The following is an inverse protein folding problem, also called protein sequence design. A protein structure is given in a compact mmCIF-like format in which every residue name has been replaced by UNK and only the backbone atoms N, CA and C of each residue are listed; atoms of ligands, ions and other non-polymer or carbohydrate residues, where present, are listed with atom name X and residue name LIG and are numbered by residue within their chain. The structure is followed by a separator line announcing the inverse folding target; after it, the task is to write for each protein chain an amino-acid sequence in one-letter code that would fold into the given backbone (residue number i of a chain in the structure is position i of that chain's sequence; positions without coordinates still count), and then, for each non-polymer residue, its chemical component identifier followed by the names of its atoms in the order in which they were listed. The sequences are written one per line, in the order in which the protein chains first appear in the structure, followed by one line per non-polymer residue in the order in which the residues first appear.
data_IF_018821946563
#
_entry.id   IF_018821946563
#
_cell.length_a   1.000
_cell.length_b   1.000
_cell.length_c   1.000
_cell.angle_alpha   90.00
_cell.angle_beta   90.00
_cell.angle_gamma   90.00
#
_symmetry.space_group_name_H-M   'P 1'
#
loop_
_entity.id
_entity.type
_entity.pdbx_description
1 polymer ?
#
# COMPACT_ATOMS: atom_id res chain seq x y z
N UNK A 1 17.29 -14.69 -18.83
CA UNK A 1 16.06 -15.39 -17.93
C UNK A 1 17.08 -15.84 -17.04
N UNK A 2 16.75 -15.08 -16.13
CA UNK A 2 17.65 -15.83 -14.54
C UNK A 2 16.78 -16.89 -13.62
N UNK A 3 16.84 -18.39 -14.65
CA UNK A 3 15.99 -19.43 -13.95
C UNK A 3 16.20 -19.48 -12.36
N UNK A 4 15.26 -19.32 -11.34
CA UNK A 4 15.36 -19.53 -9.96
C UNK A 4 15.86 -20.74 -9.93
N UNK A 5 16.99 -20.46 -8.81
CA UNK A 5 17.70 -21.85 -8.68
C UNK A 5 16.51 -22.35 -7.49
N UNK A 6 16.40 -23.89 -7.95
CA UNK A 6 14.97 -24.49 -6.91
C UNK A 6 16.15 -24.29 -5.13
N UNK A 7 14.99 -23.84 -4.25
CA UNK A 7 15.97 -24.25 -3.13
C UNK A 7 16.28 -25.82 -2.71
N UNK A 8 17.30 -25.56 -1.84
CA UNK A 8 18.02 -26.49 -1.22
C UNK A 8 17.51 -26.81 -0.24
N UNK A 9 17.49 -27.88 0.13
CA UNK A 9 16.88 -28.89 1.41
C UNK A 9 17.48 -27.92 2.53
N UNK A 10 18.79 -27.67 2.39
CA UNK A 10 18.78 -26.68 3.91
C UNK A 10 18.26 -25.60 3.84
N UNK A 11 18.29 -24.71 2.81
CA UNK A 11 17.53 -23.33 2.39
C UNK A 11 16.03 -23.32 2.87
N UNK A 12 15.58 -24.42 2.35
CA UNK A 12 14.02 -25.12 2.71
C UNK A 12 14.15 -25.08 4.25
N UNK A 13 14.68 -26.21 5.51
CA UNK A 13 14.85 -26.42 6.39
C UNK A 13 15.24 -24.49 7.20
N UNK A 14 15.72 -23.50 6.70
CA UNK A 14 16.14 -22.46 7.16
C UNK A 14 14.69 -21.81 7.18
N UNK A 15 14.02 -21.71 5.89
CA UNK A 15 12.51 -20.67 5.91
C UNK A 15 11.48 -21.56 6.79
N UNK A 16 11.65 -22.76 6.95
CA UNK A 16 10.72 -23.26 7.51
C UNK A 16 10.66 -23.13 9.06
N UNK A 17 12.28 -23.19 9.74
CA UNK A 17 12.25 -22.77 11.24
C UNK A 17 11.83 -21.40 10.83
N UNK A 18 12.55 -20.26 10.46
CA UNK A 18 11.98 -19.10 10.20
C UNK A 18 10.43 -19.18 10.27
N UNK A 19 9.72 -19.49 9.37
CA UNK A 19 8.20 -19.49 9.64
C UNK A 19 7.63 -20.23 10.56
N UNK A 20 8.16 -21.05 11.30
CA UNK A 20 7.74 -21.95 12.72
C UNK A 20 7.98 -20.55 14.06
N UNK A 21 8.82 -19.75 13.76
CA UNK A 21 9.28 -18.74 14.88
C UNK A 21 8.09 -17.70 14.72
N UNK A 22 7.34 -17.83 15.51
CA UNK A 22 6.00 -16.94 15.40
C UNK A 22 6.35 -16.12 16.42
N UNK A 23 6.50 -14.87 15.86
CA UNK A 23 6.55 -13.26 16.67
C UNK A 23 5.59 -13.26 17.69
N UNK A 24 5.95 -12.99 18.98
CA UNK A 24 4.95 -12.49 20.26
C UNK A 24 4.61 -11.48 19.74
N UNK A 25 3.54 -11.33 19.44
CA UNK A 25 2.47 -9.86 19.42
C UNK A 25 2.39 -9.62 20.72
N UNK A 26 2.36 -8.19 21.17
CA UNK A 26 2.01 -7.84 22.46
C UNK A 26 0.21 -7.44 21.77
N UNK A 27 -0.51 -7.74 22.32
CA UNK A 27 -2.02 -7.12 22.28
C UNK A 27 -1.76 -5.65 22.11
N UNK A 28 -2.85 -5.15 21.38
CA UNK A 28 -3.28 -3.60 21.09
C UNK A 28 -3.54 -3.60 22.73
N UNK A 29 -3.02 -1.71 22.78
CA UNK A 29 -3.89 -1.74 24.31
C UNK A 29 -5.08 -1.52 24.00
N UNK A 30 -6.53 -1.34 24.91
CA UNK A 30 -7.63 -1.16 24.89
C UNK A 30 -8.13 -0.19 24.72
N UNK A 31 -7.57 0.47 24.70
CA UNK A 31 -7.58 2.31 24.94
C UNK A 31 -7.38 2.66 23.06
N UNK A 32 -7.29 1.46 22.01
CA UNK A 32 -7.65 2.06 20.76
C UNK A 32 -8.56 1.62 20.12
N UNK A 33 -9.67 2.40 20.48
CA UNK A 33 -11.02 2.04 19.88
C UNK A 33 -10.87 1.60 18.58
N UNK A 34 -11.89 0.87 18.56
CA UNK A 34 -12.29 0.21 17.44
C UNK A 34 -12.76 1.20 16.39
N UNK A 35 -11.76 0.55 15.24
CA UNK A 35 -12.18 2.01 13.95
C UNK A 35 -13.02 1.00 13.28
N UNK A 36 -13.86 1.06 12.49
CA UNK A 36 -14.90 0.63 11.06
C UNK A 36 -14.17 0.47 9.80
N UNK A 37 -13.51 1.41 9.18
CA UNK A 37 -12.67 1.48 8.38
C UNK A 37 -11.23 1.84 8.28
N UNK A 38 -9.98 0.91 7.74
CA UNK A 38 -8.64 1.60 6.85
C UNK A 38 -8.52 2.20 5.66
N UNK A 39 -7.93 3.06 5.84
CA UNK A 39 -7.19 4.16 4.59
C UNK A 39 -5.95 3.56 4.44
N UNK A 40 -5.59 3.50 3.48
CA UNK A 40 -4.09 3.26 3.32
C UNK A 40 -3.58 4.06 2.03
N UNK A 41 -2.40 5.39 2.28
CA UNK A 41 -2.63 6.08 1.75
C UNK A 41 -0.91 5.89 1.20
N UNK A 42 -0.25 5.31 0.01
CA UNK A 42 0.90 5.03 -0.19
C UNK A 42 1.55 6.24 -0.92
N UNK A 43 2.43 6.86 -0.57
CA UNK A 43 2.67 8.44 -1.27
C UNK A 43 4.11 7.96 -1.76
N UNK A 44 4.18 8.48 -3.16
CA UNK A 44 5.58 7.42 -3.61
C UNK A 44 6.61 8.80 -3.40
N UNK A 45 7.89 8.56 -3.16
CA UNK A 45 8.54 9.51 -3.32
C UNK A 45 8.64 10.37 -2.56
N UNK A 46 7.70 10.28 -1.23
CA UNK A 46 7.40 11.29 -0.20
C UNK A 46 8.68 11.06 0.80
N UNK A 47 9.59 11.83 1.11
CA UNK A 47 10.72 11.79 2.17
C UNK A 47 9.90 12.54 3.14
N UNK A 48 10.90 12.07 4.42
CA UNK A 48 10.27 12.54 5.67
C UNK A 48 10.98 14.28 6.19
N UNK A 49 12.09 14.55 5.36
CA UNK A 49 12.82 15.79 5.16
C UNK A 49 11.53 16.65 4.82
N UNK A 50 10.48 16.95 4.12
CA UNK A 50 9.35 18.17 3.66
C UNK A 50 8.71 18.00 4.82
N UNK A 51 8.53 17.19 5.94
CA UNK A 51 8.05 17.18 7.18
C UNK A 51 8.28 18.22 8.02
N UNK A 52 7.41 19.26 8.85
CA UNK A 52 8.04 20.25 9.27
C UNK A 52 8.82 21.27 9.12
N UNK A 53 9.22 21.17 7.85
CA UNK A 53 9.96 22.33 6.53
C UNK A 53 9.15 23.44 6.43
N UNK A 54 10.26 24.53 6.46
CA UNK A 54 9.43 25.92 5.87
C UNK A 54 10.44 26.03 4.71
N UNK A 55 10.54 27.00 3.90
CA UNK A 55 10.98 27.67 2.65
C UNK A 55 10.55 29.40 2.69
N UNK A 56 11.25 30.14 3.01
CA UNK A 56 10.74 31.49 3.17
C UNK A 56 9.74 31.66 4.18
N UNK A 57 9.79 30.83 5.45
CA UNK A 57 8.75 31.05 6.28
C UNK A 57 7.39 30.22 6.11
N UNK A 58 7.28 30.05 4.76
CA UNK A 58 6.04 29.00 3.93
C UNK A 58 6.33 27.56 4.56
N UNK A 59 5.15 26.78 5.33
CA UNK A 59 5.29 25.55 5.77
C UNK A 59 5.31 24.83 3.86
N UNK A 60 6.27 23.96 4.26
CA UNK A 60 6.09 22.77 2.77
C UNK A 60 4.81 21.80 2.56
N UNK A 61 4.84 21.34 3.81
CA UNK A 61 3.54 20.50 4.55
C UNK A 61 2.74 20.88 5.62
N UNK A 62 2.13 21.38 5.23
CA UNK A 62 1.29 22.27 6.43
C UNK A 62 -0.05 21.25 7.04
N UNK A 63 -0.31 20.69 5.83
CA UNK A 63 -1.47 19.72 6.12
C UNK A 63 -1.16 18.14 6.87
N UNK A 64 -0.03 17.66 6.56
CA UNK A 64 0.72 16.73 7.05
C UNK A 64 1.29 17.22 8.42
N UNK A 65 1.87 18.56 8.47
CA UNK A 65 2.23 18.63 9.61
C UNK A 65 1.55 18.81 11.04
N UNK A 66 0.21 19.10 10.64
CA UNK A 66 -0.92 19.11 10.90
C UNK A 66 -1.54 18.03 11.95
N UNK A 67 -1.72 16.89 10.96
CA UNK A 67 -1.51 15.73 10.98
C UNK A 67 -0.74 14.90 12.38
N UNK A 68 0.63 15.53 12.15
CA UNK A 68 1.53 14.93 12.84
C UNK A 68 1.31 15.57 14.41
N UNK A 69 0.85 16.73 14.67
CA UNK A 69 0.56 17.36 16.01
C UNK A 69 -0.98 16.70 16.45
N UNK A 70 -1.35 16.26 16.06
CA UNK A 70 -3.06 15.16 16.61
C UNK A 70 -2.69 14.39 17.45
N UNK A 71 -2.92 14.22 18.75
CA UNK A 71 -2.61 13.11 19.89
C UNK A 71 -3.23 11.74 19.34
N UNK A 72 -3.83 11.60 18.29
CA UNK A 72 -4.09 10.00 17.61
C UNK A 72 -3.55 10.09 16.49
N UNK A 73 -1.90 10.30 16.50
CA UNK A 73 -0.87 10.37 15.17
C UNK A 73 -0.57 9.59 16.21
N UNK A 74 0.30 8.54 15.41
CA UNK A 74 1.49 7.39 15.52
C UNK A 74 2.27 8.25 14.42
N UNK A 75 3.15 8.18 14.48
CA UNK A 75 4.74 8.85 13.83
C UNK A 75 5.53 7.48 13.80
N UNK A 76 5.97 7.16 12.64
CA UNK A 76 7.63 6.40 12.79
C UNK A 76 8.56 7.12 11.92
N UNK A 77 9.61 8.23 12.92
CA UNK A 77 10.11 8.77 11.44
C UNK A 77 11.68 8.17 10.47
N UNK A 78 11.73 7.24 11.56
CA UNK A 78 13.04 6.16 10.98
C UNK A 78 12.76 4.79 10.59
N UNK A 79 11.73 5.12 9.49
CA UNK A 79 11.34 3.54 8.51
C UNK A 79 12.54 3.62 7.47
N UNK A 80 13.04 2.62 7.53
CA UNK A 80 13.61 2.40 5.74
C UNK A 80 13.22 1.83 4.85
N UNK A 81 12.98 2.56 3.44
CA UNK A 81 12.19 1.36 2.54
C UNK A 81 12.83 0.26 2.42
N UNK A 82 11.79 -0.94 2.25
CA UNK A 82 11.74 -2.23 1.95
C UNK A 82 11.93 -2.54 0.57
N UNK A 83 11.51 -0.88 -0.54
CA UNK A 83 10.86 -1.47 -1.81
C UNK A 83 12.49 -2.23 -2.46
N UNK A 84 12.04 -2.54 -3.60
CA UNK A 84 12.95 -2.94 -4.54
C UNK A 84 12.41 -2.57 -6.16
N UNK A 85 13.19 -3.33 -6.97
CA UNK A 85 12.23 -3.13 -8.42
C UNK A 85 10.97 -2.47 -8.95
N UNK A 86 9.96 -3.75 -7.69
CA UNK A 86 8.49 -3.11 -8.01
C UNK A 86 8.54 -1.42 -7.27
N UNK A 87 9.35 -0.73 -6.76
CA UNK A 87 8.91 0.99 -6.11
C UNK A 87 6.99 0.63 -5.28
N UNK A 88 6.68 0.81 -5.84
CA UNK A 88 5.48 1.26 -4.56
C UNK A 88 4.47 0.12 -4.84
N UNK A 89 4.74 -1.07 -6.13
CA UNK A 89 3.90 -2.38 -5.98
C UNK A 89 4.12 -3.00 -5.02
N UNK A 90 5.88 -2.91 -4.63
CA UNK A 90 6.55 -3.41 -3.39
C UNK A 90 5.97 -3.29 -2.09
N UNK A 91 5.80 -2.24 -1.96
CA UNK A 91 5.09 -1.49 -0.50
C UNK A 91 3.41 -2.42 -0.93
N UNK A 92 2.30 -2.29 -2.01
CA UNK A 92 1.28 -3.27 -1.24
C UNK A 92 1.86 -4.56 -0.47
N UNK A 93 2.62 -5.42 -1.36
CA UNK A 93 3.12 -6.54 -0.71
C UNK A 93 3.65 -6.74 0.75
N UNK A 94 4.05 -5.67 0.91
CA UNK A 94 4.51 -5.54 2.34
C UNK A 94 3.78 -5.26 3.23
N UNK A 95 2.52 -4.02 2.94
CA UNK A 95 1.61 -3.62 3.65
C UNK A 95 0.50 -4.81 3.53
N UNK A 96 -0.19 -5.28 2.66
CA UNK A 96 -0.77 -6.50 2.60
C UNK A 96 -0.90 -7.85 2.94
N UNK A 97 0.19 -8.20 2.50
CA UNK A 97 1.13 -9.75 2.62
C UNK A 97 1.94 -9.56 3.95
N UNK A 98 2.88 -8.97 4.49
CA UNK A 98 3.79 -8.53 5.62
C UNK A 98 5.27 -9.21 4.72
N UNK A 99 5.51 -9.06 3.91
CA UNK A 99 6.28 -9.91 2.63
C UNK A 99 7.18 -9.16 2.25
N UNK A 100 8.43 -9.41 2.11
CA UNK A 100 9.23 -8.92 1.58
C UNK A 100 9.74 -8.78 0.33
N UNK A 101 9.99 -8.33 -0.56
CA UNK A 101 10.00 -7.89 -2.83
C UNK A 101 10.69 -9.21 -2.54
N UNK A 102 10.90 -9.92 -3.60
CA UNK A 102 12.06 -10.40 -4.33
C UNK A 102 13.48 -9.18 -4.56
N UNK A 103 14.75 -10.13 -4.70
CA UNK A 103 15.63 -8.97 -4.66
C UNK A 103 15.90 -8.64 -6.23
N UNK A 104 14.98 -9.54 -7.06
CA UNK A 104 15.32 -8.95 -8.71
C UNK A 104 14.28 -8.81 -9.51
N UNK A 105 13.68 -7.84 -10.10
CA UNK A 105 12.98 -7.66 -10.88
C UNK A 105 11.70 -7.09 -10.13
N UNK A 106 10.32 -7.35 -10.12
CA UNK A 106 9.20 -6.90 -9.60
C UNK A 106 8.20 -8.24 -9.07
N UNK A 107 7.80 -8.33 -8.04
CA UNK A 107 6.72 -10.09 -7.48
C UNK A 107 6.18 -9.90 -8.61
N UNK A 108 4.93 -8.61 -8.58
CA UNK A 108 4.07 -8.71 -9.43
C UNK A 108 3.97 -8.85 -11.31
N UNK A 109 5.18 -9.07 -11.82
CA UNK A 109 5.11 -9.55 -13.05
C UNK A 109 6.04 -10.67 -12.67
N UNK A 110 6.32 -11.30 -11.85
CA UNK A 110 6.84 -12.77 -11.65
C UNK A 110 6.01 -13.69 -11.18
N UNK A 111 4.76 -12.68 -10.23
CA UNK A 111 4.24 -14.11 -9.63
C UNK A 111 2.98 -13.34 -9.45
N UNK A 112 2.24 -12.81 -10.10
CA UNK A 112 0.84 -11.54 -9.85
C UNK A 112 -0.35 -12.69 -9.75
N UNK A 113 -0.18 -13.60 -10.08
CA UNK A 113 -1.48 -14.68 -9.44
C UNK A 113 -1.08 -15.83 -8.65
N UNK A 114 -0.42 -15.59 -7.46
CA UNK A 114 -0.01 -16.41 -6.85
C UNK A 114 -0.87 -16.05 -5.70
N UNK A 115 -0.65 -17.16 -4.85
CA UNK A 115 -1.72 -17.35 -3.36
C UNK A 115 -1.08 -16.33 -2.10
N UNK A 116 -1.43 -15.37 -1.67
CA UNK A 116 -0.75 -14.67 -0.90
C UNK A 116 -1.48 -14.28 0.66
N UNK A 117 -1.49 -14.35 1.98
CA UNK A 117 -1.52 -14.24 2.89
C UNK A 117 -1.87 -13.22 2.75
N UNK A 118 -2.91 -12.23 2.57
CA UNK A 118 -3.48 -11.29 3.31
C UNK A 118 -4.66 -10.22 4.38
N UNK A 119 -3.71 -9.31 4.40
CA UNK A 119 -4.51 -8.44 5.33
C UNK A 119 -6.07 -8.38 5.06
N UNK A 120 -6.22 -8.31 3.87
CA UNK A 120 -7.72 -7.90 3.09
C UNK A 120 -8.20 -9.63 3.21
N UNK A 121 -7.77 -10.71 2.97
CA UNK A 121 -8.24 -11.09 3.23
C UNK A 121 -8.99 -11.67 4.60
N UNK A 122 -7.41 -11.69 5.44
CA UNK A 122 -8.06 -11.83 7.21
C UNK A 122 -9.30 -11.34 7.59
N UNK A 123 -9.05 -9.68 7.45
CA UNK A 123 -10.07 -8.66 7.45
C UNK A 123 -11.40 -9.30 6.72
N UNK A 124 -11.70 -9.84 5.79
CA UNK A 124 -13.20 -10.93 5.07
C UNK A 124 -13.20 -11.23 5.11
N UNK A 125 -12.69 -12.64 6.02
CA UNK A 125 -12.55 -13.71 6.94
C UNK A 125 -13.42 -13.65 8.38
N UNK A 126 -12.91 -12.37 9.06
CA UNK A 126 -13.21 -11.79 10.34
C UNK A 126 -14.63 -11.27 10.16
N UNK A 127 -14.47 -10.22 9.48
CA UNK A 127 -15.29 -8.65 10.03
C UNK A 127 -16.35 -8.40 8.50
N UNK A 128 -16.28 -9.44 7.36
CA UNK A 128 -17.10 -9.52 6.54
C UNK A 128 -17.05 -7.96 5.68
N UNK A 129 -15.43 -7.51 5.65
CA UNK A 129 -15.48 -5.79 5.17
C UNK A 129 -15.15 -5.86 3.25
N UNK A 130 -15.14 -5.02 3.31
CA UNK A 130 -15.20 -4.61 1.60
C UNK A 130 -13.79 -3.99 1.17
N UNK A 131 -13.31 -4.57 0.46
CA UNK A 131 -11.78 -3.60 -0.21
C UNK A 131 -12.00 -3.14 -1.35
N UNK A 132 -11.12 -1.76 -1.36
CA UNK A 132 -11.15 -1.12 -2.39
C UNK A 132 -9.50 -0.51 -2.60
N UNK A 133 -9.12 -1.13 -4.36
CA UNK A 133 -7.79 -0.60 -4.44
C UNK A 133 -7.92 0.71 -5.22
N UNK A 134 -7.39 1.95 -5.14
CA UNK A 134 -7.73 3.03 -6.16
C UNK A 134 -6.06 3.19 -6.67
N UNK A 135 -6.43 3.26 -7.82
CA UNK A 135 -5.22 3.73 -8.81
C UNK A 135 -5.60 4.84 -9.87
N UNK A 136 -4.95 6.14 -10.20
CA UNK A 136 -4.55 6.82 -11.27
C UNK A 136 -4.30 6.31 -12.93
N UNK A 137 -3.36 4.78 -12.54
CA UNK A 137 -3.02 3.91 -13.70
C UNK A 137 -3.98 3.26 -14.29
N UNK A 138 -3.50 2.43 -15.58
CA UNK A 138 -4.10 1.68 -16.15
C UNK A 138 -3.98 -0.03 -15.27
N UNK A 139 -5.20 -0.27 -14.83
CA UNK A 139 -5.17 -1.87 -14.25
C UNK A 139 -4.36 -3.02 -14.75
N UNK A 140 -3.80 -2.42 -16.08
CA UNK A 140 -2.42 -3.59 -16.72
C UNK A 140 -1.11 -2.95 -16.47
N UNK A 141 -1.22 -1.89 -15.61
CA UNK A 141 0.37 -1.15 -14.91
C UNK A 141 0.59 -2.25 -13.88
N UNK A 142 1.87 -2.56 -13.71
CA UNK A 142 2.03 -3.55 -13.00
C UNK A 142 1.22 -4.95 -12.74
N UNK A 143 0.02 -5.27 -13.72
CA UNK A 143 -0.29 -6.49 -14.11
C UNK A 143 -1.46 -6.16 -12.30
N UNK A 144 -1.68 -4.30 -12.30
CA UNK A 144 -2.91 -4.49 -10.80
C UNK A 144 -3.80 -4.95 -10.83
N UNK A 145 -4.36 -5.75 -11.95
CA UNK A 145 -5.46 -6.52 -11.90
C UNK A 145 -5.45 -7.78 -11.03
N UNK A 146 -4.55 -8.21 -11.69
CA UNK A 146 -4.42 -9.50 -11.15
C UNK A 146 -4.13 -9.62 -9.65
N UNK A 147 -3.13 -8.78 -9.47
CA UNK A 147 -2.65 -8.24 -8.04
C UNK A 147 -3.46 -8.17 -6.83
N UNK A 148 -4.39 -7.27 -7.29
CA UNK A 148 -5.76 -6.96 -6.73
C UNK A 148 -6.29 -8.07 -6.22
N UNK A 149 -6.76 -9.02 -7.35
CA UNK A 149 -7.44 -10.55 -7.48
C UNK A 149 -7.06 -11.31 -6.40
N UNK A 150 -5.12 -11.24 -6.60
CA UNK A 150 -4.84 -12.51 -5.70
C UNK A 150 -4.42 -12.01 -4.20
N UNK A 151 -4.88 -11.21 -3.93
CA UNK A 151 -4.82 -10.28 -2.57
C UNK A 151 -5.84 -10.13 -2.04
N UNK A 152 -7.07 -10.31 -2.43
CA UNK A 152 -8.42 -10.78 -2.35
C UNK A 152 -9.10 -9.25 -2.19
N UNK A 153 -9.10 -8.62 -3.15
CA UNK A 153 -9.50 -7.01 -2.99
C UNK A 153 -11.16 -7.12 -3.98
N UNK A 154 -12.21 -6.41 -3.38
CA UNK A 154 -13.46 -6.66 -4.14
C UNK A 154 -13.02 -5.37 -5.76
N UNK A 155 -12.96 -4.66 -5.37
CA UNK A 155 -13.15 -3.30 -6.28
C UNK A 155 -11.53 -2.59 -6.63
N UNK A 156 -11.24 -2.85 -7.71
CA UNK A 156 -10.13 -2.29 -8.39
C UNK A 156 -10.40 -0.75 -9.16
N UNK A 157 -10.10 0.30 -8.66
CA UNK A 157 -10.92 1.99 -9.20
C UNK A 157 -10.10 2.25 -10.02
N UNK A 158 -9.20 2.21 -11.41
CA UNK A 158 -8.24 2.01 -12.29
C UNK A 158 -8.51 3.49 -12.63
N UNK A 159 -7.54 3.85 -14.14
CA UNK A 159 -7.67 5.24 -14.73
C UNK A 159 -9.07 5.54 -15.25
N UNK A 160 -9.85 4.35 -15.71
CA UNK A 160 -11.09 4.71 -16.35
C UNK A 160 -11.74 4.91 -15.46
N UNK A 161 -12.14 4.95 -14.36
CA UNK A 161 -12.94 5.39 -13.11
C UNK A 161 -12.51 6.88 -12.71
N UNK A 162 -11.66 7.62 -13.07
CA UNK A 162 -11.82 9.34 -12.68
C UNK A 162 -12.00 9.89 -14.22
N UNK A 163 -12.01 10.78 -13.49
CA UNK A 163 -12.54 11.96 -14.71
C UNK A 163 -10.56 12.39 -14.37
N UNK A 164 -10.76 13.31 -16.20
CA UNK A 164 -9.27 14.07 -16.69
C UNK A 164 -9.37 15.21 -16.13
N UNK A 165 -9.57 15.99 -15.27
CA UNK A 165 -9.89 17.30 -15.00
C UNK A 165 -8.60 17.82 -14.84
N UNK A 166 -7.77 17.66 -13.79
CA UNK A 166 -6.52 17.39 -13.90
C UNK A 166 -5.75 16.65 -14.62
N UNK A 167 -4.68 17.50 -15.79
CA UNK A 167 -3.53 17.08 -16.25
C UNK A 167 -2.03 17.25 -15.63
N UNK A 168 -1.49 16.48 -15.27
CA UNK A 168 0.01 17.14 -14.91
C UNK A 168 1.05 15.98 -15.76
N UNK A 169 2.35 16.66 -15.67
CA UNK A 169 3.47 15.88 -16.45
C UNK A 169 3.19 15.82 -17.55
N UNK A 170 4.33 15.47 -18.34
CA UNK A 170 4.21 15.48 -19.68
C UNK A 170 3.40 13.98 -20.20
N UNK A 171 3.04 13.24 -19.62
CA UNK A 171 1.98 12.22 -19.95
C UNK A 171 0.56 12.54 -19.75
N UNK A 172 0.26 13.74 -19.02
CA UNK A 172 -0.94 14.33 -19.30
C UNK A 172 -1.66 13.70 -18.01
N UNK A 173 -1.12 12.86 -17.36
CA UNK A 173 -1.87 11.78 -16.13
C UNK A 173 -3.09 12.75 -14.86
N UNK A 174 -4.12 12.20 -14.47
CA UNK A 174 -4.78 12.73 -13.61
C UNK A 174 -3.46 13.15 -12.39
N UNK A 175 -3.66 14.34 -12.04
CA UNK A 175 -2.73 15.30 -10.53
C UNK A 175 -3.38 14.30 -9.28
N UNK A 176 -2.63 14.18 -8.46
CA UNK A 176 -2.68 13.91 -7.09
C UNK A 176 -3.97 14.36 -6.72
N UNK A 177 -4.05 16.02 -6.96
CA UNK A 177 -5.08 16.56 -6.19
C UNK A 177 -6.21 16.72 -6.17
N UNK A 178 -6.82 16.40 -7.66
CA UNK A 178 -7.89 15.59 -8.06
C UNK A 178 -8.25 14.53 -7.81
N UNK A 179 -7.35 13.65 -7.92
CA UNK A 179 -7.41 12.14 -8.04
C UNK A 179 -8.46 11.94 -6.60
N UNK A 180 -7.17 12.29 -5.18
CA UNK A 180 -7.62 12.51 -3.84
C UNK A 180 -9.08 13.44 -3.77
N UNK A 181 -9.38 14.19 -4.72
CA UNK A 181 -11.10 14.67 -4.37
C UNK A 181 -11.75 14.24 -4.59
N UNK A 182 -11.23 13.04 -5.70
CA UNK A 182 -12.68 12.64 -6.26
C UNK A 182 -12.47 10.98 -5.58
N UNK A 183 -11.41 10.50 -4.78
CA UNK A 183 -11.81 9.64 -4.02
C UNK A 183 -12.50 9.98 -3.13
N UNK A 184 -12.68 11.02 -2.54
CA UNK A 184 -13.23 11.83 -1.04
C UNK A 184 -14.46 11.90 -1.73
N UNK A 185 -15.00 12.16 -2.67
CA UNK A 185 -16.27 12.57 -3.25
C UNK A 185 -17.00 11.14 -3.34
N UNK A 186 -16.31 10.17 -3.93
CA UNK A 186 -16.79 8.67 -3.92
C UNK A 186 -16.97 8.22 -2.45
N UNK A 187 -16.14 8.56 -1.36
CA UNK A 187 -16.51 7.50 -0.45
C UNK A 187 -18.29 8.59 0.51
N UNK A 188 -17.96 9.96 0.38
CA UNK A 188 -18.81 10.75 0.53
C UNK A 188 -20.32 10.15 0.31
N UNK A 189 -20.32 9.63 -1.31
CA UNK A 189 -21.18 9.29 -1.40
C UNK A 189 -22.12 7.40 -1.39
N UNK A 190 -21.15 6.76 -0.74
CA UNK A 190 -21.07 5.40 -0.46
C UNK A 190 -20.69 4.48 -1.53
N UNK A 191 -20.03 4.87 -2.42
CA UNK A 191 -19.85 4.53 -4.01
C UNK A 191 -18.03 2.86 -3.00
N UNK A 192 -17.39 3.64 -2.38
CA UNK A 192 -16.53 3.29 -1.67
C UNK A 192 -16.44 2.69 -0.18
N UNK A 193 -17.59 2.58 0.10
CA UNK A 193 -17.27 2.05 2.29
C UNK A 193 -17.98 0.84 1.93
#
# INVERSE_FOLDING_TARGET
IQTDKPFTPEMRREIEHWMAEKPTYQPLPDSISRRNNLVVVLCESLESWVLEQRIEGIEITPNLNRVLRERSTLYAPHVLTQVKGGRSIDCQLLINAGMLPINSGCYAMRYPDDTYPTLTKALHAREKSRSYLLTVDKAVTWNQAIVARSFGIDTLLAKPCWRLDEKVGSRKKLGDVSFMKQAVEKMQRGEIW
#
